data_IF_732628271500
#
_entry.id   IF_732628271500
#
_cell.length_a   1.000
_cell.length_b   1.000
_cell.length_c   1.000
_cell.angle_alpha   90.00
_cell.angle_beta   90.00
_cell.angle_gamma   90.00
#
_symmetry.space_group_name_H-M   'P 1'
#
loop_
_entity.id
_entity.type
_entity.pdbx_description
1 polymer ?
#
# COMPACT_ATOMS: atom_id res chain seq x y z
N UNK A 1 26.18 -37.17 -55.83
CA UNK A 1 26.42 -38.36 -54.74
C UNK A 1 27.96 -38.12 -54.83
N UNK A 2 28.46 -37.89 -54.13
CA UNK A 2 28.30 -37.83 -52.14
C UNK A 2 28.88 -36.37 -51.92
N UNK A 3 27.75 -36.20 -50.65
CA UNK A 3 28.45 -35.57 -49.62
C UNK A 3 29.17 -36.25 -48.36
N UNK A 4 29.68 -35.43 -47.49
CA UNK A 4 29.89 -35.34 -46.25
C UNK A 4 31.40 -35.28 -46.11
N UNK A 5 32.05 -34.23 -44.93
CA UNK A 5 30.75 -33.99 -43.57
C UNK A 5 31.79 -33.14 -42.71
N UNK A 6 31.08 -32.66 -41.60
CA UNK A 6 31.81 -32.21 -40.56
C UNK A 6 32.74 -30.71 -40.88
N UNK A 7 32.00 -29.66 -40.95
CA UNK A 7 32.06 -28.63 -40.35
C UNK A 7 31.97 -28.63 -38.81
N UNK A 8 32.77 -28.57 -37.90
CA UNK A 8 32.68 -27.97 -36.76
C UNK A 8 32.44 -26.47 -35.90
N UNK A 9 31.52 -25.94 -36.45
CA UNK A 9 30.86 -24.78 -36.04
C UNK A 9 29.26 -25.03 -34.89
N UNK A 10 29.70 -25.09 -33.66
CA UNK A 10 28.92 -24.26 -32.61
C UNK A 10 29.48 -24.62 -31.36
N UNK A 11 30.39 -23.88 -31.27
CA UNK A 11 30.50 -23.09 -29.95
C UNK A 11 29.39 -22.53 -29.41
N UNK A 12 28.50 -22.52 -28.87
CA UNK A 12 27.47 -21.90 -28.43
C UNK A 12 27.85 -21.13 -27.55
N UNK A 13 28.15 -19.56 -28.11
CA UNK A 13 28.65 -18.82 -27.50
C UNK A 13 27.76 -18.01 -26.45
N UNK A 14 28.00 -18.56 -25.18
CA UNK A 14 27.06 -18.04 -24.10
C UNK A 14 27.70 -16.69 -23.84
N UNK A 15 26.89 -15.23 -24.10
CA UNK A 15 27.09 -13.88 -24.27
C UNK A 15 27.13 -13.52 -22.86
N UNK A 16 28.21 -13.26 -21.39
CA UNK A 16 27.51 -12.67 -20.03
C UNK A 16 27.24 -11.00 -20.49
N UNK A 17 26.46 -10.77 -19.95
CA UNK A 17 25.53 -9.49 -20.21
C UNK A 17 26.20 -8.85 -19.50
N UNK A 18 26.68 -8.88 -17.87
CA UNK A 18 27.03 -8.58 -17.09
C UNK A 18 28.45 -8.42 -17.27
N UNK A 19 29.55 -8.92 -17.71
CA UNK A 19 31.09 -8.49 -18.36
C UNK A 19 30.90 -7.95 -19.24
N UNK A 20 30.11 -7.70 -20.23
CA UNK A 20 30.15 -6.91 -21.27
C UNK A 20 29.78 -5.49 -21.01
N UNK A 21 28.70 -5.23 -19.46
CA UNK A 21 27.85 -3.96 -19.48
C UNK A 21 29.36 -3.44 -18.45
N UNK A 22 30.27 -4.00 -17.74
CA UNK A 22 31.18 -3.79 -16.70
C UNK A 22 32.50 -2.85 -17.68
N UNK A 23 32.43 -3.38 -18.72
CA UNK A 23 33.26 -3.32 -19.85
C UNK A 23 33.19 -2.25 -20.43
N UNK A 24 31.86 -1.48 -20.05
CA UNK A 24 31.31 -0.41 -21.02
C UNK A 24 30.75 -0.74 -22.84
N UNK A 25 30.89 -1.83 -22.63
CA UNK A 25 30.76 -2.39 -24.56
C UNK A 25 29.60 -2.75 -25.03
N UNK A 26 28.51 -2.45 -25.66
CA UNK A 26 27.46 -2.47 -26.35
C UNK A 26 27.62 -4.86 -26.64
N UNK A 27 26.38 -5.46 -26.01
CA UNK A 27 26.65 -6.85 -25.92
C UNK A 27 26.11 -7.12 -27.65
N UNK A 28 27.13 -7.97 -27.88
CA UNK A 28 26.61 -8.41 -29.09
C UNK A 28 25.47 -9.29 -29.49
N UNK A 29 24.48 -9.00 -30.46
CA UNK A 29 23.68 -9.87 -31.15
C UNK A 29 23.92 -11.61 -30.90
N UNK A 30 23.49 -12.33 -30.09
CA UNK A 30 24.70 -13.80 -30.16
C UNK A 30 22.45 -14.73 -29.65
N UNK A 31 23.24 -15.99 -29.67
CA UNK A 31 21.92 -17.07 -29.97
C UNK A 31 21.77 -16.91 -28.32
N UNK A 32 22.78 -16.83 -27.30
CA UNK A 32 22.43 -17.29 -26.12
C UNK A 32 23.09 -16.08 -25.00
N UNK A 33 22.58 -15.43 -23.73
CA UNK A 33 22.74 -14.50 -23.02
C UNK A 33 22.94 -15.15 -22.00
N UNK A 34 23.60 -14.65 -21.00
CA UNK A 34 23.69 -14.98 -19.20
C UNK A 34 23.67 -13.83 -18.85
N UNK A 35 22.77 -13.85 -17.90
CA UNK A 35 22.06 -13.04 -16.99
C UNK A 35 22.06 -13.52 -15.41
N UNK A 36 21.93 -12.45 -14.79
CA UNK A 36 22.27 -12.85 -13.07
C UNK A 36 21.20 -12.14 -12.63
N UNK A 37 20.05 -12.98 -12.05
CA UNK A 37 19.10 -12.69 -10.99
C UNK A 37 19.07 -13.23 -9.70
N UNK A 38 19.48 -12.06 -8.55
CA UNK A 38 20.09 -12.33 -7.62
C UNK A 38 21.16 -13.06 -7.31
N UNK A 39 21.56 -14.19 -6.99
CA UNK A 39 22.70 -14.81 -6.90
C UNK A 39 22.92 -16.26 -8.25
N UNK A 40 21.88 -16.14 -9.08
CA UNK A 40 21.70 -17.49 -10.01
C UNK A 40 22.33 -16.88 -11.39
N UNK A 41 22.69 -17.33 -12.18
CA UNK A 41 23.12 -17.24 -13.68
C UNK A 41 22.04 -18.01 -14.38
N UNK A 42 21.27 -17.51 -15.43
CA UNK A 42 20.62 -18.45 -16.44
C UNK A 42 21.14 -17.72 -17.74
N UNK A 43 21.05 -18.70 -18.18
CA UNK A 43 21.51 -18.28 -20.16
C UNK A 43 20.17 -19.17 -20.59
N UNK A 44 19.76 -17.92 -21.50
CA UNK A 44 18.30 -17.26 -22.39
C UNK A 44 18.61 -17.14 -23.70
N UNK A 45 17.64 -17.70 -24.35
CA UNK A 45 18.04 -17.71 -26.09
C UNK A 45 17.34 -16.61 -26.35
N UNK A 46 17.41 -15.84 -25.96
CA UNK A 46 16.42 -14.90 -26.12
C UNK A 46 16.72 -13.31 -25.84
N UNK A 47 17.35 -12.39 -26.98
CA UNK A 47 17.86 -11.04 -26.35
C UNK A 47 16.62 -10.29 -25.37
N UNK A 48 15.77 -10.47 -25.50
CA UNK A 48 14.48 -9.78 -24.79
C UNK A 48 13.45 -10.81 -23.82
N UNK A 49 13.00 -10.51 -22.63
CA UNK A 49 12.39 -10.64 -21.80
C UNK A 49 11.53 -10.01 -20.98
N UNK A 50 10.23 -10.32 -20.85
CA UNK A 50 9.94 -9.36 -19.80
C UNK A 50 10.12 -9.73 -18.22
N UNK A 51 9.59 -8.35 -17.43
CA UNK A 51 9.66 -8.73 -16.11
C UNK A 51 9.23 -10.15 -15.26
N UNK A 52 8.53 -10.45 -15.89
CA UNK A 52 7.42 -11.58 -15.31
C UNK A 52 8.47 -12.71 -15.92
N UNK A 53 8.67 -12.85 -17.07
CA UNK A 53 9.65 -14.37 -17.44
C UNK A 53 10.93 -14.06 -16.53
N UNK A 54 11.65 -12.97 -16.20
CA UNK A 54 12.98 -12.59 -15.59
C UNK A 54 12.82 -13.83 -14.36
N UNK A 55 11.46 -12.92 -14.03
CA UNK A 55 10.78 -13.52 -12.52
C UNK A 55 10.79 -15.31 -12.23
N UNK A 56 10.22 -15.49 -13.25
CA UNK A 56 9.55 -16.97 -13.81
C UNK A 56 11.21 -18.03 -13.69
N UNK A 57 12.25 -17.41 -13.69
CA UNK A 57 13.42 -18.29 -14.27
C UNK A 57 13.74 -18.35 -12.30
N UNK A 58 13.52 -17.86 -11.70
CA UNK A 58 13.92 -17.98 -10.27
C UNK A 58 12.47 -18.44 -9.24
N UNK A 59 11.44 -18.91 -10.02
CA UNK A 59 10.52 -19.45 -9.57
C UNK A 59 9.20 -18.45 -8.72
N UNK A 60 9.80 -17.09 -9.52
CA UNK A 60 8.94 -16.22 -8.20
C UNK A 60 7.83 -15.61 -9.68
N UNK A 61 7.17 -14.60 -9.17
CA UNK A 61 5.76 -14.52 -9.99
C UNK A 61 5.74 -12.45 -9.36
N UNK A 62 5.13 -11.92 -10.79
CA UNK A 62 5.04 -10.35 -10.20
C UNK A 62 3.83 -9.73 -9.13
N UNK A 63 3.20 -11.13 -8.46
CA UNK A 63 2.41 -11.14 -7.61
C UNK A 63 3.00 -10.88 -5.93
N UNK A 64 4.13 -11.40 -6.27
CA UNK A 64 4.70 -11.66 -4.79
C UNK A 64 6.18 -11.14 -4.47
N UNK A 65 6.80 -10.92 -6.08
CA UNK A 65 7.87 -10.21 -5.95
C UNK A 65 8.29 -8.96 -6.96
N UNK A 66 9.01 -7.72 -6.58
CA UNK A 66 9.24 -7.11 -7.44
C UNK A 66 10.60 -7.03 -7.99
N UNK A 67 10.52 -6.91 -9.37
CA UNK A 67 12.11 -6.90 -10.10
C UNK A 67 12.64 -5.70 -10.41
N UNK A 68 14.00 -5.65 -10.08
CA UNK A 68 15.40 -4.57 -9.99
C UNK A 68 15.90 -5.13 -11.19
N UNK A 69 16.22 -3.69 -12.10
CA UNK A 69 17.55 -4.30 -13.14
C UNK A 69 18.92 -2.83 -12.48
N UNK A 70 19.79 -3.44 -12.32
CA UNK A 70 20.98 -2.67 -11.69
C UNK A 70 21.59 -2.58 -13.06
N UNK A 71 21.79 -0.90 -13.71
CA UNK A 71 22.53 -0.14 -14.61
C UNK A 71 24.12 0.01 -13.84
N UNK A 72 25.03 0.44 -15.06
CA UNK A 72 26.28 0.63 -15.30
C UNK A 72 25.74 2.32 -14.44
N UNK A 73 27.33 2.19 -13.44
CA UNK A 73 26.79 3.55 -12.86
C UNK A 73 26.21 3.46 -11.08
N UNK A 74 25.78 2.18 -11.10
CA UNK A 74 24.91 2.24 -9.49
C UNK A 74 23.53 2.47 -9.91
N UNK A 75 22.57 3.00 -10.64
CA UNK A 75 21.25 2.98 -10.97
C UNK A 75 20.61 1.72 -10.64
N UNK A 76 19.41 1.75 -10.07
CA UNK A 76 18.83 0.96 -10.16
C UNK A 76 17.41 1.16 -10.75
N UNK A 77 16.72 0.17 -11.46
CA UNK A 77 15.51 0.37 -12.37
C UNK A 77 14.57 -0.77 -11.62
N UNK A 78 13.12 -0.31 -11.47
CA UNK A 78 11.96 -1.45 -11.17
C UNK A 78 11.60 -1.60 -12.53
N UNK A 79 11.51 -2.52 -12.64
CA UNK A 79 10.75 -4.10 -14.02
C UNK A 79 9.16 -4.11 -13.72
N UNK A 80 8.45 -3.83 -14.65
CA UNK A 80 7.02 -3.81 -14.77
C UNK A 80 6.94 -5.34 -15.39
N UNK A 81 6.04 -6.20 -14.60
CA UNK A 81 5.59 -7.27 -15.17
C UNK A 81 5.53 -7.32 -16.46
N UNK A 82 4.90 -6.62 -17.44
CA UNK A 82 5.36 -6.64 -18.98
C UNK A 82 5.65 -5.62 -19.54
N UNK A 83 6.61 -4.81 -18.62
CA UNK A 83 7.96 -4.35 -19.18
C UNK A 83 8.66 -5.42 -19.83
N UNK A 84 8.84 -4.81 -20.92
CA UNK A 84 10.54 -5.85 -21.86
C UNK A 84 11.80 -5.30 -21.98
N UNK A 85 13.03 -6.13 -21.18
CA UNK A 85 14.02 -5.70 -21.07
C UNK A 85 15.29 -6.10 -22.19
N UNK A 86 15.87 -5.38 -22.30
CA UNK A 86 16.86 -6.07 -23.99
C UNK A 86 18.04 -5.97 -23.03
N UNK A 87 18.53 -7.17 -23.21
CA UNK A 87 19.57 -7.56 -23.10
C UNK A 87 21.11 -7.04 -23.65
N UNK A 88 20.50 -6.52 -24.61
CA UNK A 88 22.00 -5.96 -26.03
C UNK A 88 21.88 -4.51 -25.56
N UNK A 89 20.90 -3.66 -24.73
CA UNK A 89 21.40 -2.33 -24.25
C UNK A 89 22.81 -2.14 -23.41
N UNK A 90 22.99 -1.37 -23.77
CA UNK A 90 24.50 -1.00 -22.49
C UNK A 90 23.97 -0.73 -21.07
N UNK A 91 24.71 -1.37 -20.52
CA UNK A 91 24.73 -1.59 -18.98
C UNK A 91 23.96 -1.99 -18.38
N UNK A 92 23.10 -3.19 -18.92
CA UNK A 92 22.36 -3.78 -17.93
C UNK A 92 23.42 -5.19 -17.46
N UNK A 93 23.54 -5.01 -15.68
CA UNK A 93 24.35 -5.82 -15.24
C UNK A 93 24.20 -7.25 -14.23
N UNK A 94 22.83 -7.30 -13.76
CA UNK A 94 21.76 -7.72 -13.00
C UNK A 94 20.65 -7.53 -12.58
N UNK A 95 19.73 -8.68 -11.92
CA UNK A 95 18.66 -8.12 -11.64
C UNK A 95 18.50 -8.78 -10.22
N UNK A 96 17.94 -8.05 -9.80
CA UNK A 96 17.57 -8.48 -8.12
C UNK A 96 16.13 -8.44 -7.73
N UNK A 97 15.59 -9.34 -7.21
CA UNK A 97 14.45 -9.73 -6.80
C UNK A 97 14.00 -9.02 -5.20
N UNK A 98 12.73 -8.51 -4.64
CA UNK A 98 12.57 -8.19 -3.86
C UNK A 98 10.96 -8.76 -3.31
N UNK A 99 11.01 -9.58 -2.52
CA UNK A 99 9.85 -10.20 -1.52
C UNK A 99 8.67 -9.02 -1.39
N UNK A 100 7.41 -8.40 -2.37
CA UNK A 100 6.93 -7.79 -2.48
C UNK A 100 6.45 -8.44 -0.37
N UNK A 101 6.51 -7.48 0.36
CA UNK A 101 6.35 -7.76 1.86
C UNK A 101 4.57 -7.66 1.82
N UNK A 102 4.21 -8.58 2.24
CA UNK A 102 2.96 -8.95 2.59
C UNK A 102 2.93 -7.99 3.73
N UNK A 103 2.23 -6.34 2.72
CA UNK A 103 1.48 -5.55 3.64
C UNK A 103 0.43 -5.70 2.78
N UNK A 104 -0.71 -6.50 3.48
CA UNK A 104 -2.38 -6.20 3.18
C UNK A 104 -2.17 -4.69 3.00
N UNK A 105 -2.43 -4.05 2.14
CA UNK A 105 -2.42 -2.45 2.41
C UNK A 105 -1.75 -2.12 1.08
N UNK A 106 -2.43 -1.88 0.08
CA UNK A 106 -2.28 -0.86 -1.14
C UNK A 106 -0.87 0.32 0.04
N UNK A 107 0.04 1.10 -0.44
CA UNK A 107 0.34 2.30 -0.33
C UNK A 107 -0.57 2.95 -1.18
N UNK A 108 -2.00 3.14 -0.06
CA UNK A 108 -2.46 4.42 0.30
C UNK A 108 -1.87 5.41 1.03
N UNK A 109 -1.08 6.30 -0.18
CA UNK A 109 -0.62 7.58 0.21
C UNK A 109 -1.34 8.25 0.83
N UNK A 110 -1.26 8.32 2.64
CA UNK A 110 -2.09 8.20 3.13
C UNK A 110 -2.61 9.92 2.90
N UNK A 111 -3.99 10.25 2.33
CA UNK A 111 -4.25 11.51 1.50
C UNK A 111 -4.65 12.48 2.81
N UNK A 112 -3.93 13.43 2.28
CA UNK A 112 -3.95 14.70 3.71
C UNK A 112 -4.48 15.91 1.99
N UNK A 113 -5.92 16.02 1.96
CA UNK A 113 -6.41 17.17 1.41
C UNK A 113 -6.56 18.40 1.86
N UNK A 114 -6.93 18.06 3.30
CA UNK A 114 -6.74 19.27 4.12
C UNK A 114 -5.71 19.46 5.40
N UNK A 115 -5.73 20.52 5.95
CA UNK A 115 -4.44 20.27 7.41
C UNK A 115 -5.43 20.48 8.30
N UNK A 116 -4.64 19.30 9.48
CA UNK A 116 -5.52 19.72 10.99
C UNK A 116 -4.67 20.51 11.89
N UNK A 117 -4.79 20.96 13.50
CA UNK A 117 -4.31 21.35 14.29
C UNK A 117 -2.89 20.02 14.28
N UNK A 118 -2.00 20.85 14.75
CA UNK A 118 -0.79 20.12 14.90
C UNK A 118 -0.63 19.12 15.67
N UNK A 119 -1.55 19.22 17.33
CA UNK A 119 -1.53 18.70 18.05
C UNK A 119 -2.76 17.21 17.67
N UNK A 120 -3.68 17.84 16.56
CA UNK A 120 -4.40 16.36 15.93
C UNK A 120 -3.41 15.45 15.39
N UNK A 121 -2.65 16.12 14.28
CA UNK A 121 -1.55 15.35 13.70
C UNK A 121 -0.99 14.47 14.60
N UNK A 122 -0.32 14.97 15.54
CA UNK A 122 0.66 14.08 16.44
C UNK A 122 0.09 12.84 17.03
N UNK A 123 -1.47 13.63 17.32
CA UNK A 123 -2.10 12.40 18.19
C UNK A 123 -2.51 11.00 16.98
N UNK A 124 -2.91 11.59 15.74
CA UNK A 124 -3.08 10.66 14.88
C UNK A 124 -1.94 9.61 14.30
N UNK A 125 -0.78 10.48 14.44
CA UNK A 125 0.30 9.50 13.56
C UNK A 125 0.91 8.96 15.06
N UNK A 126 0.74 9.46 16.06
CA UNK A 126 0.74 8.12 17.04
C UNK A 126 -0.15 6.77 17.58
N UNK A 127 -1.13 7.23 16.99
CA UNK A 127 -2.21 6.28 17.60
C UNK A 127 -2.19 5.45 16.45
N UNK A 128 -3.12 5.83 15.30
CA UNK A 128 -3.18 4.71 14.10
C UNK A 128 -2.08 4.68 13.13
N UNK A 129 -2.47 3.31 12.58
CA UNK A 129 -1.04 3.15 11.35
C UNK A 129 -1.14 3.59 10.27
N UNK A 130 -2.93 3.73 10.32
CA UNK A 130 -3.35 4.83 8.97
C UNK A 130 -4.33 5.19 9.02
N UNK A 131 -4.25 6.63 9.06
CA UNK A 131 -5.37 7.69 8.58
C UNK A 131 -5.20 8.42 7.36
N UNK A 132 -6.63 9.70 6.85
CA UNK A 132 -6.56 9.92 6.12
C UNK A 132 -7.21 10.84 6.10
N UNK A 133 -7.06 12.75 5.93
CA UNK A 133 -7.76 13.95 5.54
C UNK A 133 -8.33 13.97 4.18
N UNK A 134 -9.28 13.30 4.36
CA UNK A 134 -10.17 13.52 3.05
C UNK A 134 -11.64 14.78 2.60
N UNK A 135 -11.17 15.37 1.41
CA UNK A 135 -12.68 15.42 1.25
C UNK A 135 -13.46 15.04 0.18
N UNK A 136 -14.87 14.96 0.99
CA UNK A 136 -16.21 14.40 0.28
C UNK A 136 -17.07 15.25 -0.40
N UNK A 137 -16.78 15.84 -1.40
CA UNK A 137 -18.16 16.91 -2.00
C UNK A 137 -17.56 18.34 -1.12
N UNK A 138 -18.04 18.56 0.17
CA UNK A 138 -17.94 20.02 0.53
C UNK A 138 -17.24 19.68 2.21
N UNK A 139 -17.35 18.41 2.20
CA UNK A 139 -17.24 17.74 3.68
C UNK A 139 -16.22 17.55 3.85
N UNK A 140 -15.42 17.83 5.36
CA UNK A 140 -13.71 17.14 5.09
C UNK A 140 -14.00 16.06 6.32
N UNK A 141 -13.03 15.40 6.20
CA UNK A 141 -13.22 13.86 7.07
C UNK A 141 -11.92 13.46 7.20
N UNK A 142 -12.08 13.13 8.36
CA UNK A 142 -10.54 12.40 8.85
C UNK A 142 -11.08 11.11 9.31
N UNK A 143 -10.12 9.57 8.43
CA UNK A 143 -10.82 8.66 8.07
C UNK A 143 -9.56 7.68 9.03
N UNK A 144 -9.79 7.18 10.14
CA UNK A 144 -8.82 6.40 10.84
C UNK A 144 -9.16 4.40 10.63
N UNK A 145 -7.84 4.15 10.47
CA UNK A 145 -8.39 2.91 10.59
C UNK A 145 -7.78 2.09 12.02
N UNK A 146 -8.21 0.98 12.35
CA UNK A 146 -7.54 0.19 14.03
C UNK A 146 -8.10 1.07 14.97
N UNK A 147 -8.96 1.65 15.16
CA UNK A 147 -9.92 1.84 16.53
C UNK A 147 -10.59 1.02 17.11
N UNK A 148 -9.82 0.88 17.90
CA UNK A 148 -10.33 -0.26 19.60
C UNK A 148 -11.39 0.22 19.95
N UNK A 149 -12.24 -1.04 19.89
CA UNK A 149 -13.51 -0.77 20.15
C UNK A 149 -13.60 -1.73 21.45
N UNK A 150 -14.81 -1.31 22.41
CA UNK A 150 -14.72 -1.88 23.79
C UNK A 150 -14.88 -3.63 23.58
N UNK A 151 -14.84 -4.55 24.51
CA UNK A 151 -15.61 -5.87 24.42
C UNK A 151 -16.74 -5.76 24.49
N UNK A 152 -17.63 -6.37 23.48
CA UNK A 152 -18.85 -6.36 23.77
C UNK A 152 -19.50 -6.50 22.08
N UNK A 153 -18.86 -5.94 20.95
CA UNK A 153 -19.12 -5.86 19.91
C UNK A 153 -18.59 -6.82 18.73
N UNK A 154 -19.18 -6.93 17.73
CA UNK A 154 -19.01 -7.58 16.90
C UNK A 154 -17.22 -8.15 16.01
N UNK A 155 -17.06 -7.37 16.23
CA UNK A 155 -15.43 -6.86 16.12
C UNK A 155 -14.46 -6.22 16.85
N UNK A 156 -13.10 -6.38 17.02
CA UNK A 156 -12.18 -5.45 18.35
C UNK A 156 -12.04 -4.24 17.93
N UNK A 157 -11.79 -4.30 16.51
CA UNK A 157 -11.21 -2.93 15.64
C UNK A 157 -12.11 -2.64 14.53
N UNK A 158 -12.03 -1.52 14.32
CA UNK A 158 -13.08 -0.47 13.06
C UNK A 158 -12.10 0.21 12.84
N UNK A 159 -12.42 0.60 11.39
CA UNK A 159 -12.44 2.03 10.79
C UNK A 159 -13.23 2.97 11.45
N UNK A 160 -12.90 4.51 12.04
CA UNK A 160 -13.55 5.59 12.42
C UNK A 160 -13.21 6.73 10.90
N UNK A 161 -14.78 7.44 11.16
CA UNK A 161 -14.35 8.51 10.54
C UNK A 161 -15.04 9.53 11.11
N UNK A 162 -14.50 10.79 11.56
CA UNK A 162 -14.96 12.10 11.80
C UNK A 162 -15.12 13.14 11.01
N UNK A 163 -16.07 13.68 11.11
CA UNK A 163 -16.67 14.67 10.47
C UNK A 163 -16.08 16.25 10.62
N UNK A 164 -15.10 16.82 10.17
CA UNK A 164 -14.43 17.92 10.74
C UNK A 164 -15.01 19.07 10.14
N UNK A 165 -15.44 20.20 10.36
CA UNK A 165 -16.25 21.34 10.05
C UNK A 165 -14.85 22.41 9.72
N UNK A 166 -15.29 23.32 8.92
CA UNK A 166 -13.99 24.31 8.37
C UNK A 166 -13.26 24.86 9.78
N UNK A 167 -14.38 25.62 10.88
CA UNK A 167 -13.79 26.46 12.14
C UNK A 167 -13.98 25.28 13.20
N UNK A 168 -13.11 24.16 13.14
CA UNK A 168 -12.16 23.30 14.00
C UNK A 168 -11.38 23.97 14.03
N UNK A 169 -10.99 23.98 15.69
CA UNK A 169 -11.32 23.33 16.66
C UNK A 169 -12.92 24.58 17.42
N UNK A 170 -13.11 25.73 17.25
CA UNK A 170 -14.30 26.41 17.91
C UNK A 170 -15.49 25.78 17.69
N UNK A 171 -15.66 24.97 16.64
CA UNK A 171 -16.94 24.39 16.77
C UNK A 171 -16.58 22.26 17.12
N UNK A 172 -17.77 22.23 17.43
CA UNK A 172 -17.29 20.87 18.36
C UNK A 172 -17.13 19.45 17.12
N UNK A 173 -16.62 18.52 17.30
CA UNK A 173 -17.02 17.15 16.61
C UNK A 173 -17.89 16.58 17.35
N UNK A 174 -18.98 16.18 16.27
CA UNK A 174 -20.26 15.45 16.85
C UNK A 174 -20.24 14.13 17.04
N UNK A 175 -20.20 13.41 15.98
CA UNK A 175 -20.60 12.25 15.49
C UNK A 175 -19.32 11.39 14.73
N UNK A 176 -19.53 9.77 15.28
CA UNK A 176 -18.49 9.14 14.94
C UNK A 176 -19.05 8.39 13.79
N UNK A 177 -18.46 7.57 13.15
CA UNK A 177 -18.70 6.88 11.78
C UNK A 177 -17.79 5.47 11.61
N UNK A 178 -18.73 4.21 11.62
CA UNK A 178 -17.25 3.25 11.76
C UNK A 178 -18.34 2.16 10.37
N UNK A 179 -16.86 1.76 10.41
CA UNK A 179 -16.64 0.33 9.14
C UNK A 179 -15.72 -0.39 9.46
N UNK A 180 -16.01 -1.87 9.54
CA UNK A 180 -17.49 -2.33 9.39
C UNK A 180 -18.81 -1.72 10.09
N UNK A 181 -20.02 -1.88 9.81
CA UNK A 181 -21.08 -1.35 10.73
C UNK A 181 -20.83 -2.42 11.70
N UNK A 182 -21.01 -1.84 13.37
CA UNK A 182 -21.25 -2.66 15.10
C UNK A 182 -22.20 -2.86 14.87
N UNK A 183 -22.68 -4.03 15.89
CA UNK A 183 -23.43 -4.58 15.89
C UNK A 183 -23.16 -5.42 17.62
N UNK A 184 -23.77 -5.43 18.51
CA UNK A 184 -23.18 -6.21 20.01
C UNK A 184 -23.72 -7.18 19.73
N UNK A 185 -22.59 -8.20 20.25
CA UNK A 185 -22.05 -9.09 20.03
C UNK A 185 -23.27 -9.97 21.30
N UNK A 186 -23.91 -9.62 22.15
CA UNK A 186 -24.94 -9.99 22.93
C UNK A 186 -26.42 -10.25 22.32
N UNK A 187 -26.51 -9.78 20.92
CA UNK A 187 -27.59 -9.86 19.98
C UNK A 187 -28.87 -8.94 20.40
N UNK A 188 -28.48 -7.74 21.60
CA UNK A 188 -29.40 -6.71 21.61
C UNK A 188 -29.32 -5.91 20.77
N UNK A 189 -30.82 -5.26 20.19
CA UNK A 189 -31.13 -3.91 19.12
C UNK A 189 -29.92 -2.81 19.41
N UNK A 190 -29.61 -2.39 18.79
CA UNK A 190 -28.84 -0.90 18.87
C UNK A 190 -29.94 0.21 18.05
N UNK A 191 -30.01 1.01 18.87
CA UNK A 191 -31.25 2.08 18.23
C UNK A 191 -30.73 3.73 17.47
N UNK A 192 -31.11 4.60 16.89
CA UNK A 192 -30.95 4.83 15.78
C UNK A 192 -29.79 5.05 15.02
N UNK A 193 -29.37 4.10 14.37
CA UNK A 193 -28.39 3.69 13.58
C UNK A 193 -28.82 4.30 12.46
N UNK A 194 -28.43 5.00 11.58
CA UNK A 194 -28.00 5.27 10.00
C UNK A 194 -26.85 5.08 8.92
N UNK A 195 -27.25 4.81 8.19
CA UNK A 195 -25.83 4.45 7.07
C UNK A 195 -25.69 5.72 6.03
N UNK A 196 -24.61 6.10 5.65
CA UNK A 196 -23.96 6.97 5.10
C UNK A 196 -22.86 6.92 4.31
N UNK A 197 -22.67 7.33 2.74
CA UNK A 197 -21.42 7.22 1.83
C UNK A 197 -20.71 8.23 2.10
N UNK A 198 -19.28 7.58 2.25
CA UNK A 198 -18.25 8.71 2.65
C UNK A 198 -17.00 7.65 2.10
N UNK A 199 -16.22 8.98 1.37
CA UNK A 199 -15.79 8.52 -0.08
C UNK A 199 -15.57 7.45 -0.88
N UNK A 200 -16.74 6.50 -1.12
CA UNK A 200 -17.29 5.48 -1.96
C UNK A 200 -17.79 4.31 -0.87
N UNK A 201 -17.12 4.55 0.62
CA UNK A 201 -17.68 3.19 1.23
C UNK A 201 -18.88 3.37 2.12
N UNK A 202 -19.46 2.43 2.25
CA UNK A 202 -20.62 2.63 3.06
C UNK A 202 -20.04 2.68 4.74
N UNK A 203 -21.13 3.49 5.56
CA UNK A 203 -20.55 3.96 7.10
C UNK A 203 -21.84 4.29 7.86
N UNK A 204 -21.85 3.26 9.27
CA UNK A 204 -22.78 3.41 9.96
C UNK A 204 -22.50 4.98 11.09
N UNK A 205 -23.60 5.58 10.99
CA UNK A 205 -23.55 6.74 11.67
C UNK A 205 -24.17 6.46 13.08
N UNK A 206 -23.11 7.09 14.03
CA UNK A 206 -23.45 7.39 15.75
C UNK A 206 -23.53 8.49 15.45
N UNK A 207 -24.90 8.78 15.86
CA UNK A 207 -25.29 10.35 16.70
C UNK A 207 -25.24 10.21 18.34
N UNK A 208 -24.51 11.03 18.89
CA UNK A 208 -24.31 11.25 20.20
C UNK A 208 -23.98 13.31 20.52
N UNK A 209 -25.08 14.09 20.33
CA UNK A 209 -24.60 14.81 20.66
C UNK A 209 -24.41 15.51 22.31
N UNK A 210 -23.42 15.77 22.46
CA UNK A 210 -22.23 16.74 23.47
C UNK A 210 -23.70 17.58 23.97
N UNK A 211 -24.17 18.06 25.07
CA UNK A 211 -24.84 19.02 26.10
C UNK A 211 -24.00 20.32 25.41
N UNK A 212 -24.92 21.42 25.36
CA UNK A 212 -24.17 22.66 24.99
C UNK A 212 -23.28 23.13 26.36
N UNK A 213 -21.79 23.73 26.00
CA UNK A 213 -21.03 23.87 26.44
C UNK A 213 -19.91 22.69 26.92
N UNK A 214 -20.24 21.30 26.53
CA UNK A 214 -19.29 20.33 27.32
C UNK A 214 -18.07 20.19 26.07
N UNK A 215 -17.67 20.92 25.08
CA UNK A 215 -17.00 21.03 24.27
C UNK A 215 -16.11 22.16 24.77
N UNK A 216 -15.09 22.42 25.08
CA UNK A 216 -13.91 23.39 25.09
C UNK A 216 -13.44 23.73 23.41
N UNK A 217 -13.32 25.27 23.14
CA UNK A 217 -12.53 25.93 21.95
C UNK A 217 -10.95 25.62 22.80
N UNK A 218 -9.94 25.66 21.83
CA UNK A 218 -8.50 25.56 22.43
C UNK A 218 -7.92 24.23 23.46
N UNK A 219 -9.02 23.28 23.97
CA UNK A 219 -8.75 22.80 24.74
C UNK A 219 -9.26 20.82 24.11
N UNK A 220 -10.35 21.31 23.64
CA UNK A 220 -11.04 19.80 23.32
C UNK A 220 -10.15 19.86 21.65
N UNK A 221 -9.79 18.29 20.95
CA UNK A 221 -9.63 18.27 20.11
C UNK A 221 -10.14 16.54 19.23
N UNK A 222 -9.23 16.00 18.02
CA UNK A 222 -9.79 14.48 17.80
C UNK A 222 -9.56 13.69 19.23
N UNK A 223 -8.28 13.74 19.85
CA UNK A 223 -8.28 13.02 20.84
C UNK A 223 -9.16 13.12 22.17
N UNK A 224 -9.91 13.86 22.61
CA UNK A 224 -10.73 14.34 23.22
C UNK A 224 -12.03 13.82 23.01
N UNK A 225 -12.21 13.91 21.63
CA UNK A 225 -13.71 13.43 20.92
C UNK A 225 -13.48 11.86 21.21
N UNK A 226 -12.51 11.25 20.27
CA UNK A 226 -12.39 9.95 20.63
C UNK A 226 -12.67 9.08 21.75
N UNK A 227 -12.14 10.02 23.39
CA UNK A 227 -12.10 9.77 24.34
C UNK A 227 -13.85 9.44 24.32
N UNK A 228 -14.47 10.38 24.26
CA UNK A 228 -16.23 10.35 24.29
C UNK A 228 -16.79 9.41 23.49
N UNK A 229 -16.28 9.34 22.54
CA UNK A 229 -16.55 8.10 21.50
C UNK A 229 -16.59 6.40 22.29
N UNK A 230 -15.80 6.64 22.41
CA UNK A 230 -15.16 5.02 23.30
C UNK A 230 -16.28 5.15 25.06
N UNK A 231 -15.88 6.18 25.42
CA UNK A 231 -17.07 6.38 26.63
C UNK A 231 -18.27 6.43 26.31
N UNK A 232 -19.61 6.61 25.12
CA UNK A 232 -20.66 6.23 24.86
C UNK A 232 -20.53 5.01 24.40
N UNK A 233 -19.59 4.40 23.48
CA UNK A 233 -19.86 3.07 23.14
C UNK A 233 -19.61 2.21 24.31
N UNK A 234 -18.86 2.48 25.37
CA UNK A 234 -19.11 1.34 26.28
C UNK A 234 -20.62 1.64 27.45
N UNK A 235 -21.43 2.80 27.24
CA UNK A 235 -22.14 3.31 27.64
C UNK A 235 -23.09 2.56 27.45
N UNK A 236 -23.32 2.25 25.62
CA UNK A 236 -24.38 1.37 24.72
C UNK A 236 -24.57 0.06 24.87
N UNK A 237 -23.09 -0.76 25.71
CA UNK A 237 -22.97 -2.09 26.61
C UNK A 237 -23.74 -1.99 27.40
N UNK A 238 -23.72 -1.16 28.46
CA UNK A 238 -24.93 -1.49 29.66
C UNK A 238 -26.21 -1.27 29.76
N UNK A 239 -26.61 -0.99 28.35
CA UNK A 239 -28.08 -0.94 28.47
C UNK A 239 -28.39 -2.22 28.12
#
# INVERSE_FOLDING_TARGET
MHKDENGELNSEEVIDVEASAKAGKPVPPGSKYRIRVDKDNFTVDRSTMTGAEILGLVKKTPATHNLYQHVHGGQTKLIGAGESVDFTEPGVERFTTMKIANQEGEERAARRSFALQPADVEFLDRTFRLWEAVVDGKKQWVIAEGFKLPAGYNVAEASIALRIAPTYPDVQIDMAYFSPALTRADGRPMNNLTQLKIDGKEWQQWSRHRAAGDWRPDVDNIETHLLYVTAFLEGELKK
#
